data_IF_127551420469
#
_entry.id   IF_127551420469
#
_cell.length_a   1.000
_cell.length_b   1.000
_cell.length_c   1.000
_cell.angle_alpha   90.00
_cell.angle_beta   90.00
_cell.angle_gamma   90.00
#
_symmetry.space_group_name_H-M   'P 1'
#
loop_
_entity.id
_entity.type
_entity.pdbx_description
1 polymer ?
#
# COMPACT_ATOMS: atom_id res chain seq x y z
N UNK A 1 12.28 21.67 18.28
CA UNK A 1 12.97 20.81 16.93
C UNK A 1 12.63 21.28 15.87
N UNK A 2 13.99 22.13 15.22
CA UNK A 2 13.24 22.80 14.08
C UNK A 2 14.15 21.91 12.73
N UNK A 3 13.24 21.02 11.94
CA UNK A 3 14.02 20.74 10.87
C UNK A 3 13.82 21.73 9.67
N UNK A 4 15.43 21.61 9.46
CA UNK A 4 15.78 22.96 8.24
C UNK A 4 15.07 22.65 6.91
N UNK A 5 14.03 23.54 6.02
CA UNK A 5 13.26 23.85 4.93
C UNK A 5 13.87 23.01 4.09
N UNK A 6 15.28 22.87 3.83
CA UNK A 6 16.02 22.45 2.78
C UNK A 6 15.93 20.80 2.82
N UNK A 7 16.45 20.35 4.36
CA UNK A 7 15.68 18.91 4.45
C UNK A 7 14.41 18.70 4.22
N UNK A 8 13.43 19.44 4.86
CA UNK A 8 11.69 19.33 4.20
C UNK A 8 11.69 18.93 2.87
N UNK A 9 12.07 20.13 2.10
CA UNK A 9 12.29 20.19 0.61
C UNK A 9 12.58 18.50 -0.30
N UNK A 10 13.85 18.14 0.50
CA UNK A 10 14.16 16.97 0.46
C UNK A 10 13.24 15.94 0.38
N UNK A 11 13.13 15.46 1.87
CA UNK A 11 12.15 14.83 2.27
C UNK A 11 10.59 14.67 1.10
N UNK A 12 10.26 15.98 0.78
CA UNK A 12 8.94 15.78 -0.32
C UNK A 12 9.00 15.44 -1.65
N UNK A 13 10.79 15.89 -1.98
CA UNK A 13 11.14 15.59 -3.14
C UNK A 13 11.28 14.10 -3.63
N UNK A 14 11.93 13.19 -2.60
CA UNK A 14 12.01 11.70 -2.77
C UNK A 14 11.24 11.18 -2.46
N UNK A 15 9.72 11.54 -1.62
CA UNK A 15 8.86 10.83 -1.58
C UNK A 15 8.04 11.01 -3.06
N UNK A 16 7.63 12.20 -3.56
CA UNK A 16 7.53 12.27 -5.16
C UNK A 16 7.95 11.56 -5.69
N UNK A 17 8.95 11.47 -6.08
CA UNK A 17 10.01 10.50 -7.10
C UNK A 17 9.66 9.35 -6.41
N UNK A 18 9.53 8.71 -4.96
CA UNK A 18 9.01 7.15 -4.97
C UNK A 18 7.26 6.92 -5.01
N UNK A 19 6.92 8.36 -5.39
CA UNK A 19 4.83 8.04 -5.66
C UNK A 19 5.04 7.52 -7.23
N UNK A 20 6.12 8.64 -7.90
CA UNK A 20 6.13 8.53 -9.39
C UNK A 20 6.25 6.97 -9.92
N UNK A 21 7.72 6.69 -9.13
CA UNK A 21 8.16 5.14 -9.58
C UNK A 21 7.28 3.91 -9.18
N UNK A 22 6.71 4.27 -7.92
CA UNK A 22 5.25 3.25 -7.30
C UNK A 22 3.98 3.40 -8.25
N UNK A 23 3.54 4.37 -8.50
CA UNK A 23 2.77 4.46 -9.41
C UNK A 23 3.04 3.87 -10.65
N UNK A 24 4.28 3.65 -11.38
CA UNK A 24 4.69 3.42 -12.78
C UNK A 24 4.58 2.30 -12.76
N UNK A 25 5.56 1.03 -11.36
CA UNK A 25 5.37 -0.33 -11.66
C UNK A 25 3.67 -0.88 -11.37
N UNK A 26 3.23 0.02 -10.35
CA UNK A 26 1.76 -0.71 -9.86
C UNK A 26 0.70 -0.47 -11.29
N UNK A 27 0.53 0.51 -12.24
CA UNK A 27 0.33 0.62 -13.37
C UNK A 27 0.82 -0.50 -14.65
N UNK A 28 1.94 -0.64 -14.37
CA UNK A 28 2.40 -2.11 -15.36
C UNK A 28 2.01 -3.40 -14.36
N UNK A 29 1.73 -3.57 -13.27
CA UNK A 29 1.63 -5.02 -12.92
C UNK A 29 0.14 -5.14 -12.83
N UNK A 30 -0.89 -4.38 -12.70
CA UNK A 30 -2.38 -4.21 -13.36
C UNK A 30 -2.23 -4.22 -14.52
N UNK A 31 -1.79 -4.00 -15.47
CA UNK A 31 -1.85 -3.91 -16.84
C UNK A 31 -1.41 -5.53 -17.33
N UNK A 32 -0.28 -5.80 -16.48
CA UNK A 32 0.29 -7.45 -16.59
C UNK A 32 -1.47 -8.38 -16.11
N UNK A 33 -1.81 -7.92 -14.98
CA UNK A 33 -2.89 -9.16 -14.43
C UNK A 33 -4.30 -8.97 -15.34
N UNK A 34 -3.94 -7.90 -15.75
CA UNK A 34 -5.30 -7.57 -16.54
C UNK A 34 -5.56 -8.71 -17.94
N UNK A 35 -4.20 -8.36 -18.54
CA UNK A 35 -4.04 -9.39 -19.86
C UNK A 35 -3.32 -10.86 -19.98
N UNK A 36 -2.61 -11.00 -19.11
CA UNK A 36 -1.38 -12.43 -19.17
C UNK A 36 -2.65 -13.62 -18.53
N UNK A 37 -3.10 -13.18 -17.24
CA UNK A 37 -3.45 -14.26 -16.29
C UNK A 37 -4.40 -15.16 -16.70
N UNK A 38 -4.02 -16.58 -16.94
CA UNK A 38 -4.90 -17.38 -17.48
C UNK A 38 -5.96 -18.05 -16.90
N UNK A 39 -6.67 -18.45 -17.07
CA UNK A 39 -8.46 -18.97 -16.45
C UNK A 39 -8.31 -19.84 -15.59
N UNK A 40 -7.50 -20.84 -15.41
CA UNK A 40 -7.43 -21.50 -14.46
C UNK A 40 -6.71 -20.79 -12.70
N UNK A 41 -6.64 -19.46 -12.96
CA UNK A 41 -6.12 -18.86 -12.02
C UNK A 41 -7.51 -17.60 -12.20
N UNK A 42 -8.42 -17.95 -12.03
CA UNK A 42 -9.42 -16.60 -11.93
C UNK A 42 -9.67 -16.24 -10.58
N UNK A 43 -9.56 -17.20 -9.11
CA UNK A 43 -9.71 -16.44 -8.10
C UNK A 43 -8.44 -16.05 -7.08
N UNK A 44 -7.13 -16.68 -7.87
CA UNK A 44 -6.04 -15.82 -7.33
C UNK A 44 -6.03 -14.69 -8.15
N UNK A 45 -6.52 -14.19 -9.38
CA UNK A 45 -6.63 -12.78 -9.94
C UNK A 45 -7.26 -11.98 -9.70
N UNK A 46 -8.54 -12.07 -8.64
CA UNK A 46 -8.97 -11.44 -7.54
C UNK A 46 -8.72 -10.29 -6.28
N UNK A 47 -7.72 -11.99 -6.14
CA UNK A 47 -7.06 -11.41 -4.77
C UNK A 47 -5.81 -10.56 -5.10
N UNK A 48 -4.66 -10.31 -6.48
CA UNK A 48 -3.72 -10.07 -6.35
C UNK A 48 -4.47 -8.12 -7.16
N UNK A 49 -5.56 -8.45 -8.14
CA UNK A 49 -6.13 -7.14 -8.54
C UNK A 49 -6.60 -6.31 -7.17
N UNK A 50 -7.48 -7.26 -5.88
CA UNK A 50 -7.15 -6.18 -4.84
C UNK A 50 -6.40 -5.76 -3.79
N UNK A 51 -5.54 -6.66 -3.70
CA UNK A 51 -3.82 -6.13 -3.27
C UNK A 51 -3.66 -4.72 -4.43
N UNK A 52 -3.42 -4.58 -6.09
CA UNK A 52 -2.64 -3.75 -6.44
C UNK A 52 -3.46 -2.39 -6.25
N UNK A 53 -4.91 -2.73 -5.97
CA UNK A 53 -5.80 -1.26 -5.93
C UNK A 53 -5.74 -1.01 -5.05
N UNK A 54 -5.69 -1.64 -3.81
CA UNK A 54 -5.64 -0.77 -2.01
C UNK A 54 -4.40 -0.52 -2.43
N UNK A 55 -3.34 -1.04 -2.92
CA UNK A 55 -1.96 -0.39 -2.78
C UNK A 55 -1.97 1.31 -3.73
N UNK A 56 -2.57 0.75 -4.73
CA UNK A 56 -2.56 2.32 -5.03
C UNK A 56 -3.52 3.27 -4.36
N UNK A 57 -4.38 2.90 -3.70
CA UNK A 57 -5.22 3.90 -3.36
C UNK A 57 -4.20 4.24 -1.53
N UNK A 58 -3.33 3.56 -1.50
CA UNK A 58 -2.52 3.83 0.23
C UNK A 58 -1.66 4.68 -0.48
N UNK A 59 -0.87 4.45 -1.61
CA UNK A 59 0.53 5.58 -2.65
C UNK A 59 -0.30 6.43 -2.27
N UNK A 60 -1.87 7.08 -3.29
CA UNK A 60 -2.40 8.03 -3.06
C UNK A 60 -2.18 8.62 -1.59
N UNK A 61 -2.87 8.14 -0.90
CA UNK A 61 -3.45 8.45 0.28
C UNK A 61 -1.84 8.68 1.07
N UNK A 62 -1.24 8.06 1.46
CA UNK A 62 0.43 8.57 2.04
C UNK A 62 1.11 10.06 1.10
N UNK A 63 1.03 9.89 -0.32
CA UNK A 63 1.84 10.85 -0.91
C UNK A 63 1.13 12.08 -1.11
N UNK A 64 -0.48 12.12 -0.90
CA UNK A 64 -1.21 13.26 -1.62
C UNK A 64 -1.91 13.94 -0.48
N UNK A 65 -2.54 12.94 0.54
CA UNK A 65 -3.60 13.07 1.34
C UNK A 65 -2.85 13.47 2.96
N UNK A 66 -1.84 12.37 3.07
CA UNK A 66 -1.20 12.50 4.39
C UNK A 66 0.15 13.13 4.38
N UNK A 67 0.84 12.95 3.28
CA UNK A 67 2.14 13.34 2.99
C UNK A 67 2.58 13.84 4.18
N UNK A 68 3.34 12.19 5.26
CA UNK A 68 4.25 12.50 6.54
C UNK A 68 5.35 12.39 6.13
N UNK A 69 5.64 13.75 7.27
CA UNK A 69 7.04 14.32 7.12
C UNK A 69 7.73 13.89 8.49
N UNK A 70 8.95 12.91 8.80
CA UNK A 70 9.16 12.41 9.86
C UNK A 70 10.11 13.16 10.22
N UNK A 71 10.03 13.59 11.61
CA UNK A 71 11.18 14.43 12.72
C UNK A 71 11.71 13.47 13.50
N UNK A 72 13.29 13.12 12.22
CA UNK A 72 14.14 12.71 12.91
C UNK A 72 14.81 13.51 14.17
N UNK A 73 15.19 13.15 15.41
CA UNK A 73 15.75 11.88 15.91
C UNK A 73 14.62 11.25 16.73
N UNK A 74 13.48 12.13 17.16
CA UNK A 74 12.24 11.77 17.59
C UNK A 74 11.57 10.69 16.55
N UNK A 75 11.29 9.72 17.43
CA UNK A 75 9.92 8.77 16.43
C UNK A 75 8.82 9.35 16.52
N UNK A 76 8.79 10.39 15.60
CA UNK A 76 7.41 11.57 15.23
C UNK A 76 7.76 11.30 13.99
N UNK A 77 6.58 12.11 13.48
CA UNK A 77 6.11 12.69 12.23
C UNK A 77 5.06 13.47 12.31
N UNK A 78 5.24 14.70 11.44
CA UNK A 78 4.19 16.04 11.23
C UNK A 78 3.54 15.48 9.57
N UNK A 79 2.05 16.10 9.59
CA UNK A 79 2.14 15.78 8.59
C UNK A 79 1.39 16.71 7.53
N UNK A 80 1.73 17.29 6.47
CA UNK A 80 1.68 18.30 5.58
C UNK A 80 0.63 17.96 4.25
N UNK A 81 -0.27 16.94 4.09
CA UNK A 81 -1.12 16.83 3.30
C UNK A 81 -2.45 17.02 3.36
N UNK A 82 -3.29 17.15 1.98
CA UNK A 82 -4.42 17.67 1.69
C UNK A 82 -5.17 17.40 3.55
N UNK A 83 -5.54 16.05 3.69
CA UNK A 83 -6.30 16.16 5.12
C UNK A 83 -6.11 16.80 6.00
N UNK A 84 -4.36 17.53 6.55
CA UNK A 84 -4.31 18.02 7.75
C UNK A 84 -4.33 19.63 7.55
N UNK A 85 -4.43 19.59 6.25
CA UNK A 85 -4.83 21.22 5.61
C UNK A 85 -6.49 21.60 5.91
N UNK A 86 -7.33 20.18 5.96
CA UNK A 86 -8.48 20.11 7.00
C UNK A 86 -8.86 19.75 7.92
N UNK A 87 -7.92 20.47 8.75
CA UNK A 87 -7.59 20.38 10.49
C UNK A 87 -8.12 18.59 11.32
N UNK A 88 -8.06 17.83 9.81
CA UNK A 88 -8.35 16.43 10.47
C UNK A 88 -7.09 15.85 11.50
N UNK A 89 -7.66 15.43 12.97
CA UNK A 89 -6.41 14.87 13.53
C UNK A 89 -5.78 13.93 13.61
N UNK A 90 -4.10 13.50 13.51
CA UNK A 90 -3.07 12.35 12.76
C UNK A 90 -3.67 11.84 13.76
N UNK A 91 -3.80 11.14 14.78
CA UNK A 91 -4.92 9.82 15.21
C UNK A 91 -5.61 9.30 14.20
N UNK A 92 -6.58 9.95 13.69
CA UNK A 92 -8.00 9.36 12.45
C UNK A 92 -6.52 8.91 11.36
N UNK A 93 -5.77 10.14 11.03
CA UNK A 93 -5.17 9.31 9.95
C UNK A 93 -3.82 8.32 10.27
N UNK A 94 -3.60 8.18 10.94
CA UNK A 94 -2.66 6.92 11.32
C UNK A 94 -3.42 5.46 11.60
N UNK A 95 -4.94 5.69 11.85
CA UNK A 95 -5.70 4.73 12.00
C UNK A 95 -6.07 4.69 10.34
N UNK A 96 -6.39 4.96 9.74
CA UNK A 96 -6.54 4.86 8.15
C UNK A 96 -5.41 4.43 7.97
N UNK A 97 -4.30 4.96 8.33
CA UNK A 97 -3.05 3.96 7.51
C UNK A 97 -2.78 2.67 7.97
N UNK A 98 -3.06 2.23 9.02
CA UNK A 98 -2.95 1.14 9.69
C UNK A 98 -3.81 -0.13 8.83
N UNK A 99 -5.22 0.51 8.83
CA UNK A 99 -6.36 -0.35 8.04
C UNK A 99 -5.70 -0.48 6.86
N UNK A 100 -5.13 0.25 5.93
CA UNK A 100 -5.21 -0.16 4.40
C UNK A 100 -4.04 -0.81 4.78
N UNK A 101 -2.66 -1.25 5.83
CA UNK A 101 -1.54 -2.06 6.24
C UNK A 101 -2.17 -3.45 6.41
N UNK A 102 -3.21 -3.29 7.20
CA UNK A 102 -4.01 -4.34 7.72
C UNK A 102 -4.50 -5.16 6.45
N UNK A 103 -5.44 -4.58 5.52
CA UNK A 103 -6.02 -5.03 4.81
C UNK A 103 -5.08 -5.28 3.53
N UNK A 104 -4.23 -5.09 3.19
CA UNK A 104 -3.01 -5.85 2.31
C UNK A 104 -2.60 -6.98 3.06
N UNK A 105 -2.69 -6.74 4.12
CA UNK A 105 -1.49 -7.94 4.50
C UNK A 105 -2.45 -9.22 4.66
N UNK A 106 -3.81 -8.72 5.03
CA UNK A 106 -4.74 -10.11 4.91
C UNK A 106 -5.12 -10.30 3.44
N UNK A 107 -5.09 -9.77 2.82
CA UNK A 107 -4.65 -10.03 1.57
C UNK A 107 -3.88 -10.83 1.08
N UNK A 108 -2.50 -10.64 1.23
CA UNK A 108 -1.50 -11.61 1.08
C UNK A 108 -1.44 -13.33 1.39
N UNK A 109 -1.72 -13.07 2.82
CA UNK A 109 -2.34 -14.16 3.24
C UNK A 109 -3.10 -14.85 2.87
N UNK A 110 -3.75 -14.48 2.52
CA UNK A 110 -5.06 -15.24 2.02
C UNK A 110 -4.58 -15.87 0.60
N UNK A 111 -4.11 -14.73 0.01
CA UNK A 111 -3.64 -15.21 -1.62
C UNK A 111 -2.36 -16.46 -1.31
N UNK A 112 -1.58 -16.58 -0.15
CA UNK A 112 -0.44 -17.41 -0.19
C UNK A 112 -1.12 -18.74 0.19
N UNK A 113 -2.39 -18.48 1.23
CA UNK A 113 -2.89 -19.44 1.67
C UNK A 113 -3.68 -20.28 0.22
N UNK A 114 -4.48 -19.77 -0.45
CA UNK A 114 -5.18 -20.45 -1.92
C UNK A 114 -3.93 -21.07 -2.44
N UNK A 115 -3.08 -20.32 -2.62
CA UNK A 115 -1.94 -20.60 -3.27
C UNK A 115 -1.12 -22.16 -2.99
N UNK A 116 -1.71 -22.09 -1.83
CA UNK A 116 -0.50 -23.33 -0.93
C UNK A 116 -1.87 -24.27 -1.01
N UNK A 117 -3.15 -24.13 -0.98
CA UNK A 117 -3.96 -25.12 -1.17
C UNK A 117 -4.19 -25.89 -2.43
N UNK A 118 -3.77 -25.01 -3.87
CA UNK A 118 -3.98 -25.30 -5.04
C UNK A 118 -2.85 -26.75 -4.90
N UNK A 119 -1.55 -26.67 -4.74
CA UNK A 119 -0.51 -27.60 -4.39
C UNK A 119 -0.55 -28.70 -3.68
N UNK A 120 -1.65 -28.72 -2.75
CA UNK A 120 -1.69 -29.97 -1.52
C UNK A 120 -2.41 -30.91 -2.16
N UNK A 121 -1.98 -32.61 -2.20
CA UNK A 121 -2.92 -33.65 -2.35
C UNK A 121 -3.96 -33.24 -1.64
N UNK A 122 -5.14 -34.13 -2.94
CA UNK A 122 -6.19 -34.54 -2.40
C UNK A 122 -6.85 -34.88 -0.82
N UNK A 123 -5.94 -35.08 -0.35
CA UNK A 123 -5.65 -36.04 0.72
C UNK A 123 -5.25 -35.72 2.28
N UNK A 124 -4.66 -34.12 1.84
CA UNK A 124 -4.51 -33.70 3.39
C UNK A 124 -5.15 -32.46 3.78
N UNK A 125 -5.75 -32.31 5.47
CA UNK A 125 -6.97 -32.27 5.91
C UNK A 125 -6.67 -30.44 5.74
N UNK A 126 -5.66 -29.79 5.40
CA UNK A 126 -6.11 -28.66 4.70
C UNK A 126 -6.51 -27.96 3.22
N UNK A 127 -7.26 -29.04 2.30
CA UNK A 127 -7.69 -29.16 1.49
C UNK A 127 -9.04 -28.81 1.58
N UNK A 128 -9.66 -27.62 1.64
CA UNK A 128 -11.11 -27.12 2.22
C UNK A 128 -11.85 -27.29 0.36
#
# INVERSE_FOLDING_TARGET
>A
YFISVALQDYFLFAQRALFVISTSFLALVFFCLLRETPPHQASIKNYLILIQVTLCAKDIYMDILFEPIPIMPIPGAYCNGLLCHGAIPMQYQFTILIWFDAMIGISIILCSLFRHQQLLPLLHWMKM
#
